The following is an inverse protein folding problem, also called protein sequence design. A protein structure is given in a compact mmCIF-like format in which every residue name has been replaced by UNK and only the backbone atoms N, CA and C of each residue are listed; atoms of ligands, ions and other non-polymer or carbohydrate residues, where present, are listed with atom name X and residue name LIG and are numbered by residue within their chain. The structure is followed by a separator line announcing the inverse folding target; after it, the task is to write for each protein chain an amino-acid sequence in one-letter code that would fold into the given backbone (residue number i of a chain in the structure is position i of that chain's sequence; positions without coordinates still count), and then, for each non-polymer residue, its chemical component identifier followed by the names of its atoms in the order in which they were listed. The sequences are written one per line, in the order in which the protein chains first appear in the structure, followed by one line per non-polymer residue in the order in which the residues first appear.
data_IF_419834878344
#
_entry.id   IF_419834878344
#
_cell.length_a   1.000
_cell.length_b   1.000
_cell.length_c   1.000
_cell.angle_alpha   90.00
_cell.angle_beta   90.00
_cell.angle_gamma   90.00
#
_symmetry.space_group_name_H-M   'P 1'
#
loop_
_entity.id
_entity.type
_entity.pdbx_description
1 polymer ?
#
# COMPACT_ATOMS: atom_id res chain seq x y z
N UNK A 1 4.32 9.08 17.08
CA UNK A 1 4.12 7.44 17.50
C UNK A 1 2.48 7.46 17.64
N UNK A 2 1.70 6.87 16.39
CA UNK A 2 0.28 6.76 17.18
C UNK A 2 0.15 5.81 17.70
N UNK A 3 -1.12 6.39 18.96
CA UNK A 3 -1.41 5.12 19.75
C UNK A 3 -1.69 3.86 19.41
N UNK A 4 -2.01 2.73 20.17
CA UNK A 4 -1.80 1.13 19.84
C UNK A 4 -3.73 1.52 19.40
N UNK A 5 -3.93 0.65 18.57
CA UNK A 5 -5.29 0.65 17.67
C UNK A 5 -6.34 1.42 17.52
N UNK A 6 -5.25 2.68 17.27
CA UNK A 6 -5.86 4.24 16.55
C UNK A 6 -6.39 3.84 15.54
N UNK A 7 -6.06 3.24 14.52
CA UNK A 7 -6.65 2.88 13.30
C UNK A 7 -5.40 3.67 11.96
N UNK A 8 -4.22 3.55 12.81
CA UNK A 8 -3.31 4.14 12.09
C UNK A 8 -2.85 3.93 10.59
N UNK A 9 -3.56 2.21 9.58
CA UNK A 9 -3.42 1.94 8.47
C UNK A 9 -4.54 2.67 7.93
N UNK A 10 -5.64 3.02 8.42
CA UNK A 10 -6.84 3.60 7.93
C UNK A 10 -6.62 4.91 7.53
N UNK A 11 -6.24 5.58 8.66
CA UNK A 11 -5.50 6.81 8.48
C UNK A 11 -4.79 7.70 7.13
N UNK A 12 -4.04 6.44 7.22
CA UNK A 12 -2.79 6.74 5.59
C UNK A 12 -3.32 6.22 4.77
N UNK A 13 -4.48 4.93 4.84
CA UNK A 13 -5.45 4.49 3.43
C UNK A 13 -6.37 6.22 3.01
N UNK A 14 -6.87 6.59 3.67
CA UNK A 14 -7.31 8.01 3.56
C UNK A 14 -6.54 9.16 3.20
N UNK A 15 -5.47 8.98 3.77
CA UNK A 15 -4.49 10.36 3.14
C UNK A 15 -3.86 9.56 1.70
N UNK A 16 -3.62 8.21 1.49
CA UNK A 16 -3.60 8.01 0.02
C UNK A 16 -4.79 8.88 -0.73
N UNK A 17 -5.87 7.86 -0.37
CA UNK A 17 -7.15 8.58 -0.78
C UNK A 17 -7.25 9.90 -1.56
N UNK A 18 -6.64 10.93 -1.24
CA UNK A 18 -6.62 12.39 -1.14
C UNK A 18 -5.57 12.04 -2.32
N UNK A 19 -4.20 11.92 -2.17
CA UNK A 19 -3.33 11.76 -3.07
C UNK A 19 -2.98 11.54 -4.19
N UNK A 20 -4.27 10.41 -4.54
CA UNK A 20 -4.33 9.43 -5.76
C UNK A 20 -4.61 10.29 -6.94
N UNK A 21 -4.88 11.38 -7.07
CA UNK A 21 -4.91 12.36 -8.53
C UNK A 21 -3.61 13.67 -8.23
N UNK A 22 -2.77 13.65 -7.50
CA UNK A 22 -1.98 14.76 -7.11
C UNK A 22 -0.16 14.02 -7.37
N UNK A 23 -0.30 12.38 -7.06
CA UNK A 23 1.06 12.21 -6.54
C UNK A 23 1.21 11.22 -8.09
N UNK A 24 2.36 11.63 -9.12
CA UNK A 24 2.46 11.23 -10.16
C UNK A 24 3.09 9.87 -10.41
N UNK A 25 3.83 9.33 -9.30
CA UNK A 25 4.98 8.69 -8.95
C UNK A 25 4.63 7.21 -7.86
N UNK A 26 4.85 5.96 -8.61
CA UNK A 26 4.26 5.45 -7.46
C UNK A 26 4.55 5.13 -6.31
N UNK A 27 3.77 4.29 -5.36
CA UNK A 27 3.77 4.43 -3.97
C UNK A 27 4.65 3.23 -3.50
N UNK A 28 5.32 2.90 -2.57
CA UNK A 28 5.63 1.77 -1.44
C UNK A 28 5.29 2.13 -0.37
N UNK A 29 4.92 0.62 0.09
CA UNK A 29 4.19 0.54 1.35
C UNK A 29 5.50 -1.20 1.31
N UNK A 30 6.19 -0.79 2.59
CA UNK A 30 6.92 -2.25 3.45
C UNK A 30 6.23 -2.66 4.47
N UNK A 31 6.22 -3.66 4.18
CA UNK A 31 5.96 -4.44 5.85
C UNK A 31 6.87 -5.61 6.18
N UNK A 32 6.45 -5.40 7.52
CA UNK A 32 7.76 -6.10 8.32
C UNK A 32 7.40 -7.44 8.39
N UNK A 33 6.20 -7.94 7.98
CA UNK A 33 5.51 -9.53 7.88
C UNK A 33 4.75 -9.76 6.57
N UNK A 34 4.61 -10.58 6.22
CA UNK A 34 3.79 -11.23 5.31
C UNK A 34 2.50 -11.35 5.47
N UNK A 35 1.76 -11.33 6.80
CA UNK A 35 0.84 -10.86 7.07
C UNK A 35 0.56 -9.51 6.55
N UNK A 36 1.30 -8.74 7.10
CA UNK A 36 0.74 -7.40 7.25
C UNK A 36 0.23 -6.90 5.56
N UNK A 37 0.92 -7.58 4.85
CA UNK A 37 1.24 -7.15 2.91
C UNK A 37 -0.57 -7.14 2.66
N UNK A 38 -0.99 -8.23 3.37
CA UNK A 38 -2.69 -8.55 3.09
C UNK A 38 -3.54 -7.44 3.47
N UNK A 39 -3.17 -7.42 4.90
CA UNK A 39 -3.97 -6.58 6.01
C UNK A 39 -4.15 -4.95 5.18
N UNK A 40 -2.66 -4.26 4.20
CA UNK A 40 -2.58 -3.35 3.68
C UNK A 40 -3.02 -3.45 2.90
N UNK A 41 -3.62 -4.40 1.51
CA UNK A 41 -4.49 -4.58 0.61
C UNK A 41 -5.38 -4.61 0.64
N UNK A 42 -6.24 -5.56 1.55
CA UNK A 42 -7.72 -5.29 2.11
C UNK A 42 -7.89 -3.46 2.58
N UNK A 43 -7.06 -2.92 3.11
CA UNK A 43 -7.56 -1.42 4.37
C UNK A 43 -7.61 -0.88 2.93
N UNK A 44 -6.33 -0.83 2.06
CA UNK A 44 -6.32 0.20 0.00
C UNK A 44 -7.83 -0.37 -0.17
N UNK A 45 -8.05 -1.63 -0.51
CA UNK A 45 -9.16 -1.62 -1.48
C UNK A 45 -10.34 -1.26 -0.45
N UNK A 46 -10.62 -1.21 0.80
CA UNK A 46 -11.72 -1.06 1.48
C UNK A 46 -12.30 0.37 1.65
N UNK A 47 -10.51 1.28 2.20
CA UNK A 47 -11.07 2.47 2.00
C UNK A 47 -10.75 3.75 0.84
N UNK A 48 -10.30 3.22 0.15
CA UNK A 48 -9.39 4.09 -1.18
C UNK A 48 -10.82 3.68 -2.21
N UNK A 49 -10.17 4.01 -3.48
CA UNK A 49 -10.42 4.05 -4.66
C UNK A 49 -9.97 3.44 -5.50
N UNK A 50 -8.53 2.82 -5.17
CA UNK A 50 -7.74 1.99 -6.13
C UNK A 50 -8.34 0.37 -5.76
N UNK A 51 -7.85 0.00 -7.33
CA UNK A 51 -8.41 -1.54 -7.61
C UNK A 51 -7.53 -2.36 -7.61
N UNK A 52 -7.57 -4.07 -7.75
CA UNK A 52 -6.57 -4.76 -8.04
C UNK A 52 -5.42 -4.39 -8.99
N UNK A 53 -5.93 -3.68 -10.06
CA UNK A 53 -5.38 -3.22 -11.25
C UNK A 53 -4.60 -2.22 -11.12
N UNK A 54 -4.69 -1.22 -9.63
CA UNK A 54 -4.27 -0.42 -9.11
C UNK A 54 -2.43 -0.61 -8.78
N UNK A 55 -2.98 -2.07 -7.81
CA UNK A 55 -1.69 -2.72 -6.70
C UNK A 55 -0.85 -3.61 -7.79
N UNK A 56 0.33 -3.91 -6.88
CA UNK A 56 1.56 -4.69 -7.08
C UNK A 56 2.00 -5.74 -5.57
N UNK A 57 1.43 -6.75 -5.57
CA UNK A 57 1.83 -7.51 -4.58
C UNK A 57 3.05 -8.42 -4.47
N UNK A 58 4.20 -7.63 -4.20
CA UNK A 58 5.30 -8.91 -4.25
C UNK A 58 5.82 -8.97 -5.74
N UNK A 59 5.29 -7.84 -6.47
CA UNK A 59 6.08 -7.98 -8.07
C UNK A 59 7.72 -8.04 -7.98
N UNK A 60 8.10 -8.61 -8.45
CA UNK A 60 9.93 -8.86 -9.18
C UNK A 60 10.14 -7.68 -10.34
N UNK A 61 8.26 -7.69 -11.28
CA UNK A 61 8.59 -6.88 -12.50
C UNK A 61 8.39 -5.43 -12.09
N UNK A 62 9.40 -4.68 -12.18
CA UNK A 62 9.03 -3.34 -11.84
C UNK A 62 8.61 -2.57 -13.15
N UNK A 63 8.54 -3.37 -14.23
CA UNK A 63 8.17 -2.27 -15.36
C UNK A 63 6.18 -2.61 -15.36
N UNK A 64 6.08 -3.04 -14.45
CA UNK A 64 4.33 -2.93 -14.22
C UNK A 64 4.10 -1.56 -14.11
N UNK A 65 3.34 -1.33 -14.75
CA UNK A 65 2.27 0.02 -14.31
C UNK A 65 1.75 0.11 -13.35
N UNK A 66 2.05 0.30 -12.04
CA UNK A 66 1.11 0.12 -10.91
C UNK A 66 1.23 1.45 -10.31
N UNK A 67 0.36 1.82 -9.14
CA UNK A 67 0.26 3.19 -8.68
C UNK A 67 0.50 2.58 -7.35
N UNK A 68 0.54 1.46 -6.61
CA UNK A 68 0.67 0.92 -5.33
C UNK A 68 1.43 -0.50 -5.33
N UNK A 69 2.55 -0.64 -4.83
CA UNK A 69 3.67 -1.52 -4.80
C UNK A 69 3.58 -1.88 -3.46
N UNK A 70 3.02 -3.03 -2.72
CA UNK A 70 3.41 -3.82 -1.16
C UNK A 70 4.02 -4.70 -1.28
N UNK A 71 5.18 -4.48 -0.57
CA UNK A 71 6.42 -5.24 -0.11
C UNK A 71 6.70 -5.87 1.12
N UNK A 72 7.28 -7.48 1.18
CA UNK A 72 8.21 -7.77 2.51
C UNK A 72 9.30 -6.44 2.73
N UNK A 73 9.82 -6.58 3.15
CA UNK A 73 11.04 -5.83 3.85
C UNK A 73 12.48 -6.74 3.16
N UNK A 74 12.18 -7.76 2.78
CA UNK A 74 13.08 -8.59 2.78
C UNK A 74 13.73 -8.61 1.17
N UNK A 75 12.16 -8.82 0.75
CA UNK A 75 12.16 -8.51 -0.89
C UNK A 75 13.26 -7.86 -1.55
N UNK A 76 13.68 -6.63 -0.98
CA UNK A 76 14.32 -5.48 -1.64
C UNK A 76 15.73 -5.75 -1.12
N UNK A 77 16.14 -6.77 -0.64
CA UNK A 77 17.95 -7.66 -0.36
C UNK A 77 17.82 -8.20 -1.84
#
# INVERSE_FOLDING_TARGET
NFPPECGKSVTIALFLKVLKNIVDKPILILCNSKSEINVWNEIILKWTEYTTDDIAIDSSNVYIKKKIFIKHMEDLT
#
